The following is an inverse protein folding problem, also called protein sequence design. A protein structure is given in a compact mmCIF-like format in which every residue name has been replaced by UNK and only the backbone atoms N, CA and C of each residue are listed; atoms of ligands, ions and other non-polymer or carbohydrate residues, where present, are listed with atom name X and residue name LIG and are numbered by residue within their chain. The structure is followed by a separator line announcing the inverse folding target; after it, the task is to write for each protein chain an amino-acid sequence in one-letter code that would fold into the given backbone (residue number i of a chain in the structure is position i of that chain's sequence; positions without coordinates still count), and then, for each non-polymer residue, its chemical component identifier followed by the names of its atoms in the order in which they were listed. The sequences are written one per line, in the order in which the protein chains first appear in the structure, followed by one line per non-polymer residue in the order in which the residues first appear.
data_IF_314336019652
#
_entry.id   IF_314336019652
#
_cell.length_a   1.000
_cell.length_b   1.000
_cell.length_c   1.000
_cell.angle_alpha   90.00
_cell.angle_beta   90.00
_cell.angle_gamma   90.00
#
_symmetry.space_group_name_H-M   'P 1'
#
loop_
_entity.id
_entity.type
_entity.pdbx_description
1 polymer ?
#
# COMPACT_ATOMS: atom_id res chain seq x y z
N UNK A 1 3.83 4.40 -5.37
CA UNK A 1 2.78 4.45 -3.97
C UNK A 1 1.76 5.22 -4.33
N UNK A 2 0.61 4.69 -3.64
CA UNK A 2 -0.72 5.69 -4.20
C UNK A 2 -1.05 6.25 -2.41
N UNK A 3 -2.20 6.59 -2.52
CA UNK A 3 -2.52 7.17 -1.28
C UNK A 3 -2.82 6.98 0.11
N UNK A 4 -3.22 5.88 -0.31
CA UNK A 4 -2.94 4.40 0.74
C UNK A 4 -1.54 4.11 1.31
N UNK A 5 -0.68 4.75 1.18
CA UNK A 5 0.96 4.13 1.50
C UNK A 5 1.17 5.36 2.58
N UNK A 6 1.54 5.30 3.57
CA UNK A 6 2.32 6.05 4.59
C UNK A 6 2.87 6.94 4.31
N UNK A 7 3.71 7.03 3.54
CA UNK A 7 4.95 7.84 3.02
C UNK A 7 4.56 8.81 1.76
N UNK A 8 3.88 8.16 1.07
CA UNK A 8 3.03 8.89 -0.06
C UNK A 8 2.01 9.85 0.22
N UNK A 9 1.37 9.31 1.51
CA UNK A 9 0.07 9.82 1.49
C UNK A 9 0.32 10.99 2.70
N UNK A 10 1.44 10.71 3.94
CA UNK A 10 1.79 12.03 4.58
C UNK A 10 2.54 13.04 3.76
N UNK A 11 2.84 12.97 2.65
CA UNK A 11 3.86 13.44 1.87
C UNK A 11 2.64 14.46 0.69
N UNK A 12 1.23 13.72 0.79
CA UNK A 12 0.64 14.40 0.09
C UNK A 12 -0.15 13.94 -1.27
N UNK A 13 0.51 12.75 -1.24
CA UNK A 13 -0.25 11.95 -2.77
C UNK A 13 -1.29 11.61 -2.21
N UNK A 14 -2.54 12.10 -3.68
CA UNK A 14 -3.75 11.77 -3.22
C UNK A 14 -4.48 10.56 -4.61
N UNK A 15 -3.12 10.37 -5.27
CA UNK A 15 -3.03 9.67 -6.24
C UNK A 15 -3.87 7.90 -5.85
N UNK A 16 -4.92 7.86 -6.24
CA UNK A 16 -5.89 6.51 -6.55
C UNK A 16 -4.88 5.47 -7.01
N UNK A 17 -4.71 3.93 -6.41
CA UNK A 17 -4.46 2.73 -7.35
C UNK A 17 -5.30 2.92 -9.01
N UNK A 18 -6.07 3.50 -9.46
CA UNK A 18 -6.95 3.21 -10.96
C UNK A 18 -6.15 4.66 -11.09
N UNK A 19 -5.70 5.77 -10.79
CA UNK A 19 -5.26 6.84 -11.64
C UNK A 19 -3.38 6.71 -11.79
N UNK A 20 -3.04 5.85 -11.09
CA UNK A 20 -1.48 5.04 -11.20
C UNK A 20 -1.76 4.56 -12.35
N UNK A 21 -2.48 3.32 -12.55
CA UNK A 21 -2.49 2.77 -13.39
C UNK A 21 -2.44 3.36 -14.81
N UNK A 22 -3.56 4.32 -14.88
CA UNK A 22 -4.09 5.14 -16.06
C UNK A 22 -3.08 6.54 -16.54
N UNK A 23 -2.15 6.51 -15.29
CA UNK A 23 -1.08 7.05 -15.28
C UNK A 23 0.22 6.43 -16.43
N UNK A 24 0.34 4.65 -15.67
CA UNK A 24 1.35 4.34 -16.43
C UNK A 24 1.00 3.93 -17.54
N UNK A 25 -0.42 4.13 -17.97
CA UNK A 25 -1.05 4.07 -19.82
C UNK A 25 -0.83 5.50 -20.31
N UNK A 26 -0.17 6.40 -19.54
CA UNK A 26 0.06 7.47 -20.30
C UNK A 26 -1.30 8.42 -20.09
N UNK A 27 -2.19 8.38 -19.22
CA UNK A 27 -2.81 9.18 -19.12
C UNK A 27 -2.26 10.18 -17.89
N UNK A 28 -2.89 11.71 -18.13
CA UNK A 28 -2.27 12.45 -17.42
C UNK A 28 -3.00 12.38 -15.46
N UNK A 29 -1.67 12.08 -14.71
CA UNK A 29 -2.21 12.63 -13.35
C UNK A 29 -2.23 13.90 -12.77
N UNK A 30 -2.83 14.10 -11.79
CA UNK A 30 -2.94 15.80 -11.09
C UNK A 30 -1.70 15.35 -9.69
N UNK A 31 -0.83 16.06 -9.63
CA UNK A 31 0.23 16.13 -8.61
C UNK A 31 0.33 17.65 -7.82
N UNK A 32 0.15 17.30 -6.36
CA UNK A 32 0.48 18.26 -5.50
C UNK A 32 1.72 19.48 -6.12
N UNK A 33 1.72 20.73 -5.53
CA UNK A 33 0.58 21.44 -4.41
C UNK A 33 -0.77 20.86 -5.00
N UNK A 34 -1.85 21.20 -3.51
CA UNK A 34 -3.36 21.30 -3.95
C UNK A 34 -3.59 22.85 -3.58
N UNK A 35 -4.96 22.97 -4.18
CA UNK A 35 -5.55 24.04 -4.12
C UNK A 35 -6.52 24.18 -2.71
N UNK A 36 -7.10 25.37 -2.25
CA UNK A 36 -7.57 24.92 -1.17
C UNK A 36 -9.14 24.21 -0.94
N UNK A 37 -9.48 23.70 -2.92
CA UNK A 37 -10.49 22.87 -2.86
C UNK A 37 -10.12 21.51 -3.08
N UNK A 38 -9.13 21.31 -3.26
CA UNK A 38 -8.32 19.45 -3.34
C UNK A 38 -7.93 19.71 -4.71
N UNK A 39 -8.05 20.86 -5.83
CA UNK A 39 -8.10 20.35 -7.10
C UNK A 39 -5.93 20.23 -7.38
N UNK A 40 -5.68 19.64 -8.05
CA UNK A 40 -4.30 19.60 -8.48
C UNK A 40 -3.58 21.00 -9.30
N UNK A 41 -2.25 21.63 -8.51
CA UNK A 41 -2.33 22.69 -9.37
C UNK A 41 -1.51 22.56 -10.48
N UNK A 42 -0.83 20.98 -10.49
CA UNK A 42 0.32 20.75 -11.73
C UNK A 42 -0.53 19.31 -12.02
N UNK A 43 0.49 18.84 -12.76
CA UNK A 43 -0.22 17.38 -13.50
C UNK A 43 1.38 16.64 -13.92
N UNK A 44 1.36 15.42 -14.15
CA UNK A 44 2.05 14.94 -14.78
C UNK A 44 1.99 13.62 -15.95
N UNK A 45 2.71 13.73 -17.15
CA UNK A 45 1.84 12.63 -17.93
C UNK A 45 3.40 11.60 -18.63
N UNK A 46 2.88 10.57 -18.57
CA UNK A 46 4.21 10.17 -19.54
C UNK A 46 4.51 10.34 -21.34
N UNK A 47 5.33 10.07 -21.44
CA UNK A 47 6.41 10.56 -22.81
C UNK A 47 5.88 9.53 -23.23
N UNK A 48 5.78 8.36 -22.82
CA UNK A 48 5.26 7.35 -23.44
C UNK A 48 4.37 6.15 -22.47
N UNK A 49 3.25 5.29 -22.68
CA UNK A 49 3.02 4.24 -22.00
C UNK A 49 4.13 3.31 -21.64
N UNK A 50 3.55 2.63 -20.06
CA UNK A 50 4.68 1.40 -20.14
C UNK A 50 4.01 0.28 -20.60
N UNK A 51 4.48 -0.77 -20.38
CA UNK A 51 3.81 -2.07 -20.68
C UNK A 51 3.48 -3.09 -19.97
N UNK A 52 3.72 -2.78 -18.50
CA UNK A 52 3.48 -3.26 -17.44
C UNK A 52 3.73 -2.14 -16.09
N UNK A 53 2.87 -2.33 -15.31
CA UNK A 53 3.21 -1.84 -13.59
C UNK A 53 2.42 -2.60 -12.98
N UNK A 54 3.00 -2.33 -11.72
CA UNK A 54 2.31 -3.06 -10.20
C UNK A 54 2.21 -1.63 -9.07
N UNK A 55 1.07 -1.68 -8.82
CA UNK A 55 1.10 -0.56 -7.60
C UNK A 55 1.23 -1.67 -6.24
N UNK A 56 2.57 -0.40 -5.41
CA UNK A 56 3.06 -1.51 -4.43
C UNK A 56 3.16 -0.65 -3.32
N UNK A 57 1.64 -0.28 -2.96
CA UNK A 57 1.50 -0.04 -1.27
C UNK A 57 1.97 -0.44 -0.40
N UNK A 58 2.65 0.16 0.63
CA UNK A 58 3.46 -0.88 1.92
C UNK A 58 2.30 -1.13 2.53
N UNK A 59 1.75 -2.44 2.74
CA UNK A 59 0.94 -3.18 4.01
C UNK A 59 0.78 -2.60 5.44
N UNK A 60 2.07 -2.40 5.76
CA UNK A 60 2.14 -1.91 7.58
C UNK A 60 1.23 -0.07 7.22
N UNK A 61 0.36 -0.05 8.22
CA UNK A 61 -0.70 0.84 8.61
C UNK A 61 -1.68 1.23 6.91
N UNK A 62 -1.86 0.49 6.31
CA UNK A 62 -2.60 0.62 5.24
C UNK A 62 -4.01 1.42 5.64
N UNK A 63 -4.65 0.26 6.32
CA UNK A 63 -6.32 0.66 6.82
C UNK A 63 -6.08 1.79 7.84
N UNK A 64 -5.37 1.97 8.82
CA UNK A 64 -4.74 3.37 9.61
C UNK A 64 -4.81 4.50 8.65
N UNK A 65 -4.10 4.26 7.36
CA UNK A 65 -3.86 5.69 6.56
C UNK A 65 -5.52 5.81 5.67
N UNK A 66 -6.27 4.33 5.42
CA UNK A 66 -7.77 4.60 4.98
C UNK A 66 -8.25 5.33 6.25
N UNK A 67 -8.16 4.68 6.98
CA UNK A 67 -9.34 5.40 8.13
C UNK A 67 -9.00 6.87 8.79
N UNK A 68 -7.97 7.42 8.16
CA UNK A 68 -7.08 8.87 8.87
C UNK A 68 -7.96 9.84 7.95
N UNK A 69 -7.85 9.03 6.36
CA UNK A 69 -8.36 9.98 4.94
C UNK A 69 -9.86 10.22 4.78
N UNK A 70 -10.81 9.07 5.67
CA UNK A 70 -11.69 8.99 4.76
C UNK A 70 -12.92 9.48 6.10
N UNK A 71 -13.47 10.46 6.35
CA UNK A 71 -14.47 10.99 6.84
C UNK A 71 -15.67 9.74 6.94
N UNK A 72 -16.01 9.51 8.14
CA UNK A 72 -17.36 9.07 8.74
C UNK A 72 -16.94 7.26 9.20
N UNK A 73 -15.37 7.16 8.48
CA UNK A 73 -14.67 5.49 9.34
C UNK A 73 -14.69 5.54 10.38
N UNK A 74 -14.66 4.67 10.75
CA UNK A 74 -14.92 4.26 12.72
C UNK A 74 -12.80 4.57 12.64
N UNK A 75 -12.95 5.14 13.63
CA UNK A 75 -11.03 5.61 14.21
C UNK A 75 -10.98 7.04 13.65
N UNK A 76 -11.81 7.94 12.42
CA UNK A 76 -11.17 8.72 11.96
C UNK A 76 -11.26 9.82 12.56
N UNK A 77 -11.99 10.09 14.05
CA UNK A 77 -11.60 11.28 14.87
C UNK A 77 -10.96 11.09 15.75
N UNK A 78 -10.05 9.77 16.12
CA UNK A 78 -9.10 9.49 16.99
C UNK A 78 -7.92 10.76 17.00
N UNK A 79 -6.98 10.74 18.11
CA UNK A 79 -6.00 11.87 18.09
C UNK A 79 -5.02 11.21 17.29
N UNK A 80 -4.83 10.14 16.55
CA UNK A 80 -3.55 9.50 15.88
C UNK A 80 -4.12 10.42 14.54
N UNK A 81 -5.59 10.06 14.03
CA UNK A 81 -5.97 10.54 12.93
C UNK A 81 -5.26 12.09 12.70
N UNK A 82 -6.29 12.64 13.54
CA UNK A 82 -5.81 14.10 14.02
C UNK A 82 -4.66 14.55 13.96
N UNK A 83 -3.98 14.07 14.26
CA UNK A 83 -2.24 14.25 14.53
C UNK A 83 -2.25 14.00 12.97
N UNK A 84 -2.33 12.71 12.35
CA UNK A 84 -1.87 12.68 10.96
C UNK A 84 -2.37 13.80 9.99
N UNK A 85 -3.47 13.84 9.88
CA UNK A 85 -3.98 15.28 9.11
C UNK A 85 -3.74 16.75 9.22
N UNK A 86 -3.07 17.30 10.73
CA UNK A 86 -2.35 18.71 10.97
C UNK A 86 -1.05 18.94 10.86
N UNK A 87 -0.52 17.31 11.39
CA UNK A 87 0.85 17.13 11.07
C UNK A 87 1.24 15.73 10.80
N UNK A 88 1.17 15.67 8.94
CA UNK A 88 1.49 14.67 8.74
C UNK A 88 2.71 14.12 8.81
N UNK A 89 4.28 14.73 8.60
CA UNK A 89 5.74 15.08 8.72
C UNK A 89 5.77 14.57 9.96
N UNK A 90 5.21 14.69 10.96
CA UNK A 90 5.51 14.22 12.21
C UNK A 90 4.78 12.82 12.55
N UNK A 91 3.35 12.81 12.07
CA UNK A 91 2.84 11.45 12.06
C UNK A 91 3.55 10.76 11.22
N UNK A 92 4.32 10.82 10.29
CA UNK A 92 4.66 9.75 9.16
C UNK A 92 6.40 9.07 10.32
N UNK A 93 7.49 9.80 11.17
CA UNK A 93 7.97 9.63 12.14
C UNK A 93 7.51 8.76 12.45
N UNK A 94 6.46 8.98 13.98
CA UNK A 94 5.51 8.79 14.90
C UNK A 94 4.66 7.55 14.43
N UNK A 95 4.16 6.87 13.55
CA UNK A 95 3.66 5.63 13.19
C UNK A 95 4.80 4.89 12.33
N UNK A 96 5.12 5.28 11.61
CA UNK A 96 6.71 4.31 11.50
C UNK A 96 7.27 3.70 12.34
N UNK A 97 8.15 4.63 13.32
CA UNK A 97 8.63 4.13 15.25
C UNK A 97 8.09 3.19 15.35
N UNK A 98 6.33 3.51 15.77
CA UNK A 98 5.53 2.56 16.59
C UNK A 98 5.45 1.19 15.80
N UNK A 99 5.18 1.40 14.57
CA UNK A 99 4.66 -0.03 13.66
C UNK A 99 6.57 -0.74 13.56
N UNK A 100 7.52 -0.16 13.37
CA UNK A 100 8.52 -0.92 13.01
C UNK A 100 9.32 -1.18 14.42
N UNK A 101 9.13 -0.56 15.04
CA UNK A 101 9.84 -0.99 16.70
C UNK A 101 9.30 -2.04 17.56
N UNK A 102 7.86 -2.30 17.48
CA UNK A 102 7.30 -3.04 18.14
C UNK A 102 6.26 -4.19 17.25
N UNK A 103 6.67 -4.26 16.03
CA UNK A 103 5.49 -4.66 14.86
C UNK A 103 4.70 -4.82 15.10
N UNK A 104 3.24 -3.47 15.55
CA UNK A 104 2.15 -3.46 15.71
C UNK A 104 1.63 -2.21 15.60
N UNK A 105 0.34 -2.83 15.40
CA UNK A 105 -0.91 -1.29 14.55
C UNK A 105 -0.95 -0.34 15.78
N UNK A 106 -1.39 0.79 14.97
CA UNK A 106 -1.54 2.08 16.14
C UNK A 106 -2.86 1.76 17.40
N UNK A 107 -2.89 2.48 18.69
CA UNK A 107 -4.03 1.92 19.06
C UNK A 107 -5.45 2.38 18.90
N UNK A 108 -5.38 3.25 17.90
CA UNK A 108 -6.91 3.21 17.51
C UNK A 108 -7.49 1.88 16.88
N UNK A 109 -6.79 1.14 16.19
CA UNK A 109 -7.18 -0.27 15.93
C UNK A 109 -7.93 -1.28 17.16
N UNK A 110 -7.50 -0.60 18.63
CA UNK A 110 -8.10 -1.58 19.29
C UNK A 110 -7.12 -2.98 20.01
N UNK A 111 -7.91 -3.56 20.47
CA UNK A 111 -6.89 -4.76 21.48
C UNK A 111 -6.38 -5.78 20.09
N UNK A 112 -7.38 -6.14 19.59
CA UNK A 112 -7.38 -7.21 18.45
C UNK A 112 -6.73 -6.53 17.27
N UNK A 113 -6.48 -5.25 16.92
CA UNK A 113 -6.40 -4.55 15.96
C UNK A 113 -7.33 -4.99 14.97
N UNK A 114 -8.49 -5.74 14.81
CA UNK A 114 -9.73 -6.14 14.54
C UNK A 114 -10.53 -4.48 13.68
N UNK A 115 -9.99 -3.20 14.24
CA UNK A 115 -10.92 -2.43 13.23
C UNK A 115 -9.95 -2.09 12.29
N UNK A 116 -8.78 -2.53 12.28
CA UNK A 116 -7.44 -1.37 11.26
C UNK A 116 -7.41 -2.74 10.02
N UNK A 117 -7.31 -3.82 10.60
CA UNK A 117 -7.88 -5.60 9.59
C UNK A 117 -8.69 -5.26 8.81
N UNK A 118 -10.06 -4.95 9.55
CA UNK A 118 -11.28 -4.61 8.53
C UNK A 118 -10.86 -2.91 7.33
N UNK A 119 -10.51 -1.97 8.06
CA UNK A 119 -10.45 -0.84 7.18
C UNK A 119 -9.12 -0.82 5.87
N UNK A 120 -8.19 -2.14 6.40
CA UNK A 120 -7.18 -2.21 5.34
C UNK A 120 -8.13 -3.52 4.41
N UNK A 121 -8.95 -3.89 4.62
CA UNK A 121 -9.57 -5.05 3.06
C UNK A 121 -9.98 -3.61 2.00
N UNK A 122 -10.46 -2.12 2.34
CA UNK A 122 -10.67 -1.35 1.30
C UNK A 122 -9.83 -0.97 0.57
N UNK A 123 -8.82 -0.54 0.95
CA UNK A 123 -7.60 -0.19 -0.27
C UNK A 123 -7.11 -1.25 -1.35
N UNK A 124 -6.92 -2.55 0.10
CA UNK A 124 -6.36 -3.66 -0.67
C UNK A 124 -7.44 -3.76 -1.72
N UNK A 125 -9.08 -4.25 -1.51
CA UNK A 125 -9.60 -4.49 -2.40
C UNK A 125 -9.84 -3.76 -3.62
N UNK A 126 -9.47 -2.45 -3.56
CA UNK A 126 -9.66 -0.79 -4.45
C UNK A 126 -7.90 -1.17 -5.46
N UNK A 127 -7.26 -1.65 -4.79
CA UNK A 127 -5.90 -1.91 -5.60
C UNK A 127 -6.06 -3.48 -6.12
N UNK A 128 -7.09 -4.34 -6.22
CA UNK A 128 -6.80 -5.13 -6.67
C UNK A 128 -8.19 -5.01 -8.06
N UNK A 129 -9.16 -4.59 -7.67
CA UNK A 129 -10.26 -4.12 -8.18
C UNK A 129 -9.15 -2.94 -9.58
N UNK A 130 -8.50 -1.60 -9.21
CA UNK A 130 -7.70 -1.43 -10.03
C UNK A 130 -6.80 -1.95 -11.45
N UNK A 131 -6.26 -2.94 -10.73
CA UNK A 131 -5.13 -4.05 -11.61
C UNK A 131 -5.77 -4.43 -12.56
N UNK A 132 -7.36 -5.42 -12.15
CA UNK A 132 -7.99 -6.35 -12.66
C UNK A 132 -8.51 -5.53 -14.05
N UNK A 133 -8.96 -4.04 -13.41
CA UNK A 133 -9.73 -3.29 -14.38
C UNK A 133 -8.79 -2.53 -15.58
N UNK A 134 -7.50 -2.49 -15.26
CA UNK A 134 -6.42 -2.27 -16.41
C UNK A 134 -5.50 -2.62 -17.45
N UNK A 135 -5.86 -4.43 -16.71
CA UNK A 135 -5.18 -5.54 -17.48
C UNK A 135 -5.67 -5.65 -19.00
N UNK A 136 -4.87 -5.15 -19.60
CA UNK A 136 -5.34 -5.67 -21.32
C UNK A 136 -5.32 -6.99 -21.27
N UNK A 137 -6.51 -8.16 -21.46
CA UNK A 137 -6.37 -9.58 -21.81
C UNK A 137 -6.79 -9.76 -23.06
N UNK A 138 -6.86 -8.23 -24.03
CA UNK A 138 -6.81 -8.76 -25.10
C UNK A 138 -6.16 -9.32 -25.94
N UNK A 139 -6.13 -9.72 -27.48
CA UNK A 139 -4.80 -10.47 -28.34
C UNK A 139 -3.66 -9.53 -28.37
N UNK A 140 -4.30 -8.12 -28.37
CA UNK A 140 -3.06 -7.12 -28.60
C UNK A 140 -2.55 -6.83 -26.85
N UNK A 141 -2.79 -7.42 -25.87
CA UNK A 141 -1.77 -7.60 -24.69
C UNK A 141 -0.87 -5.95 -24.59
N UNK A 142 -1.77 -5.26 -24.80
CA UNK A 142 -0.91 -3.62 -24.69
C UNK A 142 -0.47 -3.19 -23.14
N UNK A 143 -1.10 -3.91 -22.59
CA UNK A 143 -0.82 -3.46 -21.09
C UNK A 143 -1.11 -4.26 -20.10
N UNK A 144 0.08 -5.16 -19.23
CA UNK A 144 0.31 -5.62 -18.29
C UNK A 144 0.08 -5.05 -16.57
N UNK A 145 -0.84 -5.35 -15.64
CA UNK A 145 -0.77 -5.36 -14.25
C UNK A 145 -0.89 -6.28 -13.79
N UNK A 146 0.20 -6.01 -12.59
CA UNK A 146 0.07 -6.75 -11.13
C UNK A 146 -0.40 -6.76 -10.27
N UNK A 147 -0.64 -7.72 -9.70
CA UNK A 147 -1.28 -7.28 -7.95
C UNK A 147 -0.24 -7.20 -7.21
N UNK A 148 -0.15 -6.38 -5.94
CA UNK A 148 1.00 -6.42 -5.24
C UNK A 148 0.98 -5.38 -4.32
N UNK A 149 2.06 -5.60 -3.50
CA UNK A 149 1.97 -4.69 -2.39
C UNK A 149 3.14 -4.91 -1.74
N UNK A 150 3.98 -3.97 -1.30
CA UNK A 150 5.53 -3.67 -0.48
C UNK A 150 5.12 -3.98 1.10
N UNK A 151 6.13 -4.75 1.05
CA UNK A 151 6.13 -5.22 2.68
C UNK A 151 7.70 -4.99 3.42
N UNK A 152 7.47 -3.76 4.47
CA UNK A 152 8.85 -3.07 4.20
C UNK A 152 8.98 -3.61 6.24
N UNK A 153 10.14 -4.27 6.32
CA UNK A 153 10.94 -4.38 7.67
C UNK A 153 11.73 -3.90 8.27
N UNK A 154 12.09 -3.74 9.86
CA UNK A 154 13.14 -2.70 10.28
C UNK A 154 13.77 -3.97 10.62
N UNK A 155 15.17 -3.81 10.23
CA UNK A 155 16.13 -4.64 10.93
C UNK A 155 16.63 -3.89 12.18
N UNK A 156 16.35 -4.79 13.44
CA UNK A 156 16.84 -3.65 14.90
C UNK A 156 18.18 -3.52 15.24
N UNK A 157 19.34 -4.37 14.25
CA UNK A 157 20.35 -4.90 14.50
C UNK A 157 21.15 -3.41 13.62
N UNK A 158 20.83 -3.33 12.47
CA UNK A 158 21.41 -2.54 11.79
C UNK A 158 20.55 -0.80 11.68
N UNK A 159 19.63 -0.80 11.84
CA UNK A 159 18.65 0.11 11.57
C UNK A 159 18.12 0.12 10.29
N UNK A 160 18.52 -1.04 9.20
CA UNK A 160 18.31 -0.91 7.82
C UNK A 160 16.45 -0.89 7.81
N UNK A 161 16.13 -0.65 6.57
CA UNK A 161 14.66 -1.34 6.13
C UNK A 161 14.90 -1.99 5.17
N UNK A 162 14.63 -3.49 4.93
CA UNK A 162 14.60 -4.19 3.97
C UNK A 162 13.03 -4.14 3.58
N UNK A 163 12.94 -3.81 1.94
CA UNK A 163 11.80 -3.93 1.80
C UNK A 163 11.58 -4.68 0.71
N UNK A 164 10.33 -5.48 0.51
CA UNK A 164 10.25 -6.66 -0.52
C UNK A 164 8.86 -6.11 -1.18
N UNK A 165 9.28 -6.39 -2.86
CA UNK A 165 7.58 -6.29 -3.55
C UNK A 165 6.88 -7.81 -3.52
N UNK A 166 5.86 -7.65 -2.70
CA UNK A 166 5.40 -8.80 -3.03
C UNK A 166 4.23 -9.08 -4.57
N UNK A 167 4.24 -9.56 -5.29
CA UNK A 167 3.71 -9.50 -6.72
C UNK A 167 3.05 -11.30 -6.66
N UNK A 168 1.68 -10.64 -6.54
CA UNK A 168 1.18 -11.82 -7.56
C UNK A 168 0.55 -12.40 -8.94
N UNK A 169 0.63 -13.56 -9.37
CA UNK A 169 0.40 -14.02 -10.89
C UNK A 169 -1.30 -13.44 -11.44
N UNK A 170 -1.57 -13.39 -10.24
CA UNK A 170 -3.19 -12.80 -10.94
C UNK A 170 -3.69 -12.38 -9.88
N UNK A 171 -5.34 -12.15 -9.22
CA UNK A 171 -6.09 -11.83 -8.89
C UNK A 171 -6.43 -12.73 -7.79
N UNK A 172 -6.10 -14.23 -7.56
CA UNK A 172 -6.10 -14.81 -6.53
C UNK A 172 -5.47 -14.74 -5.55
N UNK A 173 -5.41 -14.10 -4.52
CA UNK A 173 -4.42 -13.57 -3.58
C UNK A 173 -5.53 -13.76 -2.32
N UNK A 174 -4.73 -13.27 -0.55
CA UNK A 174 -5.14 -13.62 0.27
C UNK A 174 -5.96 -12.60 0.29
N UNK A 175 -6.93 -12.48 1.56
CA UNK A 175 -8.11 -12.09 2.09
C UNK A 175 -7.25 -10.38 2.46
N UNK A 176 -6.01 -10.26 3.15
CA UNK A 176 -5.13 -9.27 3.13
C UNK A 176 -3.90 -9.61 3.31
N UNK A 177 -2.96 -8.24 2.93
CA UNK A 177 -1.79 -8.61 2.35
C UNK A 177 -0.77 -8.92 3.87
N UNK A 178 0.12 -9.48 3.66
CA UNK A 178 0.74 -10.29 5.02
C UNK A 178 1.72 -9.32 5.23
N UNK A 179 1.54 -8.00 5.51
CA UNK A 179 2.48 -6.93 6.32
C UNK A 179 3.71 -7.27 7.54
N UNK A 180 4.55 -6.52 7.67
CA UNK A 180 5.47 -6.11 8.59
C UNK A 180 5.45 -6.47 9.88
N UNK A 181 4.02 -5.75 10.31
CA UNK A 181 3.12 -6.56 11.55
C UNK A 181 2.72 -7.80 12.15
N UNK A 182 2.49 -8.45 10.54
CA UNK A 182 1.64 -9.62 10.65
C UNK A 182 3.39 -10.62 10.81
N UNK A 183 4.06 -10.61 9.81
CA UNK A 183 5.31 -11.31 9.81
C UNK A 183 6.13 -10.10 9.89
N UNK A 184 7.15 -10.41 11.02
CA UNK A 184 8.29 -9.04 11.81
C UNK A 184 10.17 -9.69 10.65
N UNK A 185 9.69 -10.52 10.23
CA UNK A 185 11.01 -11.44 9.36
C UNK A 185 10.98 -11.51 8.21
N UNK A 186 11.37 -11.57 7.43
CA UNK A 186 11.57 -12.57 5.93
C UNK A 186 11.00 -13.59 5.83
N UNK A 187 11.69 -14.65 6.83
CA UNK A 187 11.23 -15.84 6.73
C UNK A 187 9.66 -15.80 7.30
N UNK A 188 9.16 -15.24 8.19
CA UNK A 188 7.56 -15.17 8.47
C UNK A 188 6.87 -14.79 7.15
N UNK A 189 7.54 -13.41 6.45
CA UNK A 189 6.78 -13.03 5.56
C UNK A 189 6.71 -14.41 4.39
N UNK A 190 7.88 -15.00 4.16
CA UNK A 190 7.57 -16.38 2.67
C UNK A 190 6.54 -17.51 4.02
N UNK A 191 7.06 -17.68 4.88
CA UNK A 191 5.95 -19.04 6.07
C UNK A 191 4.34 -18.73 5.58
N UNK A 192 3.73 -17.17 6.28
CA UNK A 192 2.75 -16.31 5.85
C UNK A 192 2.37 -16.70 3.83
N UNK A 193 3.31 -16.01 3.52
CA UNK A 193 2.65 -16.27 2.15
C UNK A 193 2.50 -17.86 1.42
N UNK A 194 3.34 -18.70 2.00
CA UNK A 194 3.33 -20.26 1.86
C UNK A 194 1.90 -20.93 2.46
N UNK A 195 1.25 -20.18 3.44
CA UNK A 195 0.54 -21.05 4.16
C UNK A 195 -0.80 -20.17 3.35
N UNK A 196 -0.89 -18.99 3.39
CA UNK A 196 -2.05 -18.07 2.81
C UNK A 196 -2.19 -18.21 1.09
N UNK A 197 -1.39 -18.42 0.44
CA UNK A 197 -1.32 -18.28 -0.95
C UNK A 197 -0.45 -19.70 -1.53
N UNK A 198 0.55 -19.78 -1.86
CA UNK A 198 1.43 -20.54 -2.30
C UNK A 198 1.24 -22.30 -2.45
N UNK A 199 0.54 -22.29 -0.83
CA UNK A 199 0.42 -23.58 -0.29
C UNK A 199 -0.80 -23.97 0.31
N UNK A 200 -2.07 -22.84 -0.17
CA UNK A 200 -3.29 -22.90 0.38
C UNK A 200 -4.27 -23.50 -0.71
N UNK A 201 -3.66 -23.18 -1.92
CA UNK A 201 -4.89 -22.83 -3.38
C UNK A 201 -3.95 -22.89 -4.18
N UNK A 202 -4.01 -23.91 -5.16
CA UNK A 202 -2.88 -24.02 -6.61
C UNK A 202 -3.05 -23.12 -7.76
N UNK A 203 -4.04 -21.94 -7.21
CA UNK A 203 -4.33 -21.17 -8.48
C UNK A 203 -3.81 -19.33 -7.42
N UNK A 204 -3.56 -19.40 -6.23
CA UNK A 204 -2.98 -18.32 -5.83
C UNK A 204 -1.15 -18.54 -5.58
N UNK A 205 -0.30 -18.06 -6.36
CA UNK A 205 1.05 -18.07 -6.67
C UNK A 205 2.01 -16.09 -6.13
N UNK A 206 2.38 -16.04 -5.21
CA UNK A 206 3.24 -15.27 -4.62
C UNK A 206 4.70 -15.42 -5.38
N UNK A 207 5.09 -14.09 -5.69
CA UNK A 207 6.66 -13.52 -6.09
C UNK A 207 7.11 -12.80 -5.33
N UNK A 208 8.08 -12.82 -4.51
CA UNK A 208 8.76 -11.66 -3.15
C UNK A 208 9.94 -11.51 -3.52
N UNK A 209 10.26 -10.38 -3.98
CA UNK A 209 11.10 -9.55 -4.98
C UNK A 209 11.96 -8.39 -4.18
N UNK A 210 13.14 -8.66 -3.11
CA UNK A 210 13.49 -7.90 -2.85
C UNK A 210 14.28 -6.34 -3.52
N UNK A 211 14.34 -5.07 -2.71
CA UNK A 211 14.57 -4.00 -3.35
C UNK A 211 15.56 -3.33 -2.53
N UNK A 212 16.29 -1.99 -2.97
CA UNK A 212 17.61 -2.02 -1.91
C UNK A 212 17.16 -1.26 -0.96
N UNK A 213 17.78 -1.51 -0.16
CA UNK A 213 17.36 -0.49 1.25
C UNK A 213 17.47 1.33 1.34
N UNK A 214 16.33 1.94 2.06
CA UNK A 214 16.37 3.30 1.80
C UNK A 214 17.48 3.53 3.39
N UNK A 215 19.08 4.02 2.82
CA UNK A 215 20.03 4.20 3.99
C UNK A 215 20.13 5.62 3.70
#
# INVERSE_FOLDING_TARGET
HTRYSLDASTQGTRTTPAQAYGFAQGESVGIQPWSKEGEPLRSLQLARPLDFAMVSDHAELIGEVHMCNTPGVEGHDSWECLLYRHWPRGAYYLFNAMASLRAAHLGLCGADDELCKKASLVPWKDTLRAAERYYDRSADCSFTTFVGYEWTGLQPSSGGNLHRNVVFRNATVPELPVSYIDAPSARQLWDGLESACNGADDECEALVIPHNSNM
#
